data_IF_872919765423
#
_entry.id   IF_872919765423
#
_cell.length_a   1.000
_cell.length_b   1.000
_cell.length_c   1.000
_cell.angle_alpha   90.00
_cell.angle_beta   90.00
_cell.angle_gamma   90.00
#
_symmetry.space_group_name_H-M   'P 1'
#
loop_
_entity.id
_entity.type
_entity.pdbx_description
1 polymer ?
#
# COMPACT_ATOMS: atom_id res chain seq x y z
N UNK A 1 -30.81 8.27 -7.28
CA UNK A 1 -30.22 6.88 -7.26
C UNK A 1 -29.03 6.94 -6.61
N UNK A 2 -29.01 6.43 -5.35
CA UNK A 2 -27.97 6.35 -4.59
C UNK A 2 -27.09 5.32 -5.11
N UNK A 3 -25.55 6.12 -4.97
CA UNK A 3 -24.92 5.44 -5.88
C UNK A 3 -23.75 5.29 -4.40
N UNK A 4 -24.53 3.99 -3.58
CA UNK A 4 -23.55 3.35 -2.63
C UNK A 4 -22.48 2.17 -2.83
N UNK A 5 -21.63 2.66 -3.50
CA UNK A 5 -20.00 2.03 -4.15
C UNK A 5 -19.82 1.80 -2.79
N UNK A 6 -20.37 0.77 -2.32
CA UNK A 6 -20.13 -0.41 -0.87
C UNK A 6 -19.20 -1.39 -1.72
N UNK A 7 -18.04 -1.05 -1.85
CA UNK A 7 -16.32 -1.83 -1.97
C UNK A 7 -16.53 -2.62 -0.64
N UNK A 8 -16.73 -3.93 -1.07
CA UNK A 8 -16.23 -4.79 -0.19
C UNK A 8 -15.14 -5.08 0.30
N UNK A 9 -14.66 -4.32 1.36
CA UNK A 9 -13.94 -4.32 2.00
C UNK A 9 -13.13 -5.41 2.97
N UNK A 10 -12.58 -6.41 1.94
CA UNK A 10 -12.45 -8.07 2.44
C UNK A 10 -11.35 -7.67 3.70
N UNK A 11 -12.29 -8.35 4.75
CA UNK A 11 -11.76 -8.25 5.73
C UNK A 11 -11.17 -9.60 6.82
N UNK A 12 -9.93 -9.15 7.26
CA UNK A 12 -9.60 -10.76 8.00
C UNK A 12 -9.79 -11.15 9.26
N UNK A 13 -9.57 -12.23 9.62
CA UNK A 13 -10.02 -12.44 10.96
C UNK A 13 -9.98 -11.80 12.22
N UNK A 14 -9.57 -10.80 12.17
CA UNK A 14 -9.33 -9.96 13.33
C UNK A 14 -10.44 -8.46 13.27
N UNK A 15 -11.03 -8.49 11.65
CA UNK A 15 -11.81 -7.84 12.11
C UNK A 15 -11.51 -6.65 11.26
N UNK A 16 -9.93 -6.99 10.53
CA UNK A 16 -9.11 -5.77 9.76
C UNK A 16 -9.27 -5.76 8.33
N UNK A 17 -9.21 -4.53 7.70
CA UNK A 17 -8.20 -4.92 6.30
C UNK A 17 -7.57 -6.16 6.04
N UNK A 18 -7.65 -6.61 5.06
CA UNK A 18 -6.77 -7.53 4.44
C UNK A 18 -5.87 -7.25 4.10
N UNK A 19 -4.24 -7.85 4.60
CA UNK A 19 -3.08 -7.49 3.99
C UNK A 19 -3.06 -7.34 2.29
N UNK A 20 -3.79 -8.25 1.43
CA UNK A 20 -3.85 -8.23 -0.09
C UNK A 20 -4.11 -7.10 -0.25
N UNK A 21 -5.85 -6.52 0.25
CA UNK A 21 -6.48 -5.37 -0.14
C UNK A 21 -5.35 -4.09 0.45
N UNK A 22 -5.01 -3.98 1.39
CA UNK A 22 -4.32 -2.61 1.50
C UNK A 22 -3.01 -2.09 0.89
N UNK A 23 -2.06 -3.78 0.50
CA UNK A 23 -1.28 -3.38 -0.64
C UNK A 23 -1.15 -3.09 -1.86
N UNK A 24 -2.80 -3.38 -2.35
CA UNK A 24 -2.97 -3.10 -3.85
C UNK A 24 -3.40 -1.88 -3.50
N UNK A 25 -3.75 -1.58 -2.76
CA UNK A 25 -3.71 0.58 -2.25
C UNK A 25 -2.57 0.97 -2.12
N UNK A 26 -1.65 0.70 -1.63
CA UNK A 26 -0.64 1.17 -1.20
C UNK A 26 0.48 1.11 -2.25
N UNK A 27 0.35 0.11 -2.94
CA UNK A 27 1.93 -0.49 -4.12
C UNK A 27 1.00 -0.01 -5.39
N UNK A 28 1.61 0.90 -5.89
CA UNK A 28 1.57 0.69 -7.71
C UNK A 28 2.28 0.03 -8.80
N UNK A 29 1.53 -1.12 -9.16
CA UNK A 29 2.63 -1.53 -10.35
C UNK A 29 2.64 -0.43 -11.56
N UNK A 30 3.95 -0.48 -12.04
CA UNK A 30 4.27 0.08 -13.25
C UNK A 30 3.89 -0.45 -14.63
N UNK A 31 3.10 0.13 -15.27
CA UNK A 31 2.12 -0.05 -16.45
C UNK A 31 3.00 -1.26 -17.69
N UNK A 32 4.36 -0.69 -17.36
CA UNK A 32 5.53 -1.10 -18.15
C UNK A 32 5.95 -3.00 -17.49
N UNK A 33 5.97 -2.92 -16.34
CA UNK A 33 6.42 -4.07 -15.59
C UNK A 33 5.71 -4.23 -14.20
N UNK A 34 4.93 -4.92 -14.38
CA UNK A 34 3.95 -5.66 -13.56
C UNK A 34 4.22 -6.01 -12.11
N UNK A 35 5.88 -6.89 -12.38
CA UNK A 35 6.61 -7.01 -11.18
C UNK A 35 7.28 -5.75 -10.54
N UNK A 36 7.13 -4.59 -11.03
CA UNK A 36 7.24 -3.82 -10.67
C UNK A 36 6.77 -2.73 -9.51
N UNK A 37 6.77 -2.79 -8.43
CA UNK A 37 5.64 -2.15 -7.62
C UNK A 37 6.72 -0.82 -7.16
N UNK A 38 5.75 0.38 -6.68
CA UNK A 38 5.77 1.76 -5.88
C UNK A 38 5.62 1.72 -5.15
N UNK A 39 5.92 1.81 -3.96
CA UNK A 39 5.15 2.23 -2.70
C UNK A 39 4.57 3.78 -2.80
N UNK A 40 3.45 3.91 -2.95
CA UNK A 40 2.72 5.29 -2.86
C UNK A 40 3.10 5.92 -1.90
N UNK A 41 2.94 5.88 -0.70
CA UNK A 41 3.72 6.66 0.60
C UNK A 41 5.05 6.91 0.59
N UNK A 42 5.99 6.26 -0.43
CA UNK A 42 7.25 6.72 -0.45
C UNK A 42 7.27 7.71 -1.03
N UNK A 43 6.64 7.21 -2.36
CA UNK A 43 6.01 8.33 -3.60
C UNK A 43 5.66 9.81 -3.21
N UNK A 44 4.45 9.84 -2.19
CA UNK A 44 3.81 11.18 -1.63
C UNK A 44 5.10 11.79 -1.25
N UNK A 45 6.28 10.90 -0.10
CA UNK A 45 6.76 11.64 0.81
C UNK A 45 7.92 12.15 -0.04
N UNK A 46 8.33 11.39 -1.22
CA UNK A 46 9.29 12.13 -1.97
C UNK A 46 8.63 13.40 -2.58
N UNK A 47 7.66 13.64 -3.61
CA UNK A 47 6.62 14.35 -4.00
C UNK A 47 6.36 15.49 -3.52
N UNK A 48 6.08 15.14 -2.20
CA UNK A 48 5.75 16.34 -0.98
C UNK A 48 7.25 17.00 -0.31
N UNK A 49 8.73 16.71 -0.79
CA UNK A 49 9.78 17.40 -0.12
C UNK A 49 10.22 16.52 1.52
N UNK A 50 9.58 16.08 1.65
CA UNK A 50 9.93 14.69 3.23
C UNK A 50 11.27 14.28 3.21
N UNK A 51 11.03 13.35 1.82
CA UNK A 51 12.36 12.83 1.40
C UNK A 51 13.22 13.57 -0.19
N UNK A 52 14.25 13.56 -0.15
CA UNK A 52 14.66 14.07 -1.41
C UNK A 52 15.41 13.37 -2.69
N UNK A 53 15.42 11.96 -2.08
CA UNK A 53 15.34 10.60 -2.77
C UNK A 53 14.56 10.16 -3.42
N UNK A 54 14.66 9.73 -4.82
CA UNK A 54 12.67 9.07 -5.14
C UNK A 54 13.45 7.98 -4.97
N UNK A 55 11.65 6.87 -4.37
CA UNK A 55 11.78 5.79 -3.91
C UNK A 55 12.49 5.06 -4.74
N UNK A 56 12.60 3.67 -4.51
CA UNK A 56 12.89 2.63 -5.34
C UNK A 56 11.95 1.64 -5.43
N UNK A 57 12.02 1.64 -6.69
CA UNK A 57 10.72 0.40 -7.16
C UNK A 57 11.09 -0.83 -6.41
N UNK A 58 10.19 -2.00 -6.10
CA UNK A 58 10.46 -3.15 -5.32
C UNK A 58 10.03 -4.18 -6.63
N UNK A 59 10.89 -4.44 -7.34
CA UNK A 59 11.32 -5.33 -8.22
C UNK A 59 10.83 -6.75 -7.73
N UNK A 60 10.23 -7.72 -8.25
CA UNK A 60 9.65 -8.92 -8.23
C UNK A 60 9.67 -9.34 -6.15
N UNK A 61 9.33 -8.47 -5.39
CA UNK A 61 8.98 -8.58 -4.15
C UNK A 61 7.54 -9.14 -4.12
N UNK A 62 7.75 -10.20 -2.94
CA UNK A 62 7.24 -11.28 -2.75
C UNK A 62 6.04 -10.26 -1.76
N UNK A 63 4.43 -10.57 -1.01
CA UNK A 63 3.90 -10.10 -0.57
C UNK A 63 4.33 -9.97 0.90
N UNK A 64 5.16 -10.72 1.37
CA UNK A 64 6.03 -10.48 2.83
C UNK A 64 6.81 -9.50 2.62
N UNK A 65 7.76 -9.14 2.08
CA UNK A 65 8.56 -8.11 1.30
C UNK A 65 7.69 -7.04 1.45
N UNK A 66 6.81 -6.60 0.80
CA UNK A 66 5.89 -5.26 0.69
C UNK A 66 5.29 -4.89 2.05
N UNK A 67 4.87 -6.38 2.73
CA UNK A 67 4.27 -6.35 3.87
C UNK A 67 5.44 -5.06 4.70
N UNK A 68 6.44 -6.27 5.19
CA UNK A 68 8.01 -5.64 5.56
C UNK A 68 8.32 -4.15 5.38
N UNK A 69 8.57 -3.91 4.32
CA UNK A 69 8.67 -2.26 3.76
C UNK A 69 7.48 -1.40 4.58
N UNK A 70 6.19 -2.03 4.14
CA UNK A 70 5.09 -0.96 5.13
C UNK A 70 5.22 -1.38 6.78
N UNK A 71 5.43 -2.19 6.99
CA UNK A 71 5.20 -2.08 8.42
C UNK A 71 7.03 -1.54 9.17
N UNK A 72 7.76 -1.51 8.33
CA UNK A 72 9.00 -0.97 9.03
C UNK A 72 8.98 0.56 8.48
N UNK A 73 9.08 0.55 7.30
CA UNK A 73 9.52 2.68 6.64
C UNK A 73 7.75 3.37 7.17
N UNK A 74 6.44 2.66 7.10
CA UNK A 74 5.10 2.97 7.39
C UNK A 74 4.66 3.03 8.28
N UNK A 75 4.51 2.41 9.45
CA UNK A 75 4.20 1.55 10.80
C UNK A 75 3.18 1.88 10.75
N UNK A 76 3.21 3.35 11.10
CA UNK A 76 1.71 4.14 12.14
C UNK A 76 0.63 4.41 10.66
N UNK A 77 1.15 4.50 9.12
CA UNK A 77 0.59 4.68 8.38
C UNK A 77 -0.31 3.27 7.92
N UNK A 78 0.32 1.86 7.67
CA UNK A 78 -0.40 0.55 7.62
C UNK A 78 -1.31 0.11 8.92
N UNK A 79 -1.29 0.52 10.30
CA UNK A 79 -1.39 -0.02 11.17
C UNK A 79 -3.04 0.90 11.19
N UNK A 80 -2.87 2.60 10.80
CA UNK A 80 -4.02 3.30 10.07
C UNK A 80 -5.05 2.63 9.05
N UNK A 81 -4.43 2.32 7.92
CA UNK A 81 -5.18 1.69 7.10
C UNK A 81 -5.73 0.62 7.66
N UNK A 82 -5.36 -0.42 8.29
CA UNK A 82 -5.87 -1.58 8.36
C UNK A 82 -7.14 -1.45 9.51
N UNK A 83 -6.98 -0.74 10.16
CA UNK A 83 -8.11 -0.26 11.19
C UNK A 83 -9.04 0.67 9.84
N UNK A 84 -8.86 1.03 9.04
CA UNK A 84 -9.85 1.51 8.67
C UNK A 84 -11.02 0.95 7.84
N UNK A 85 -12.02 0.05 8.91
CA UNK A 85 -13.18 -0.58 8.11
C UNK A 85 -14.36 -0.25 8.29
#
# INVERSE_FOLDING_TARGET
MDDESDQEIEVDSDGLRSIASCISELMENSMENPECHVCRLCDIRYKTGVISDAPKPLIGATQEQLVQHLTTEHADAWETLRRDV
#
